data_IF_260307115511
#
_entry.id   IF_260307115511
#
_cell.length_a   1.000
_cell.length_b   1.000
_cell.length_c   1.000
_cell.angle_alpha   90.00
_cell.angle_beta   90.00
_cell.angle_gamma   90.00
#
_symmetry.space_group_name_H-M   'P 1'
#
loop_
_entity.id
_entity.type
_entity.pdbx_description
1 polymer ?
#
# COMPACT_ATOMS: atom_id res chain seq x y z
N UNK A 1 21.46 -23.21 -1.22
CA UNK A 1 20.53 -22.97 -1.65
C UNK A 1 20.30 -21.18 -2.04
N UNK A 2 19.39 -21.00 -2.86
CA UNK A 2 18.98 -19.41 -3.02
C UNK A 2 17.51 -19.55 -3.29
N UNK A 3 17.10 -18.42 -3.13
CA UNK A 3 15.27 -18.04 -3.05
C UNK A 3 14.74 -16.86 -3.29
N UNK A 4 14.03 -16.05 -3.38
CA UNK A 4 13.48 -15.38 -3.85
C UNK A 4 12.16 -15.58 -2.69
N UNK A 5 11.79 -14.03 -1.90
CA UNK A 5 10.91 -13.75 -1.52
C UNK A 5 9.78 -12.78 -2.37
N UNK A 6 8.56 -13.40 -2.33
CA UNK A 6 7.52 -12.46 -3.08
C UNK A 6 6.90 -12.15 -1.31
N UNK A 7 6.38 -10.89 -1.45
CA UNK A 7 5.79 -10.12 -0.05
C UNK A 7 4.11 -9.57 -1.23
N UNK A 8 3.12 -10.37 -0.88
CA UNK A 8 2.32 -9.22 -1.28
C UNK A 8 1.04 -9.00 0.17
N UNK A 9 0.70 -7.45 -0.04
CA UNK A 9 0.13 -6.62 0.43
C UNK A 9 -1.25 -6.14 0.06
N UNK A 10 -1.79 -7.07 0.04
CA UNK A 10 -3.09 -7.01 -0.09
C UNK A 10 -4.05 -6.47 0.73
N UNK A 11 -5.44 -6.44 0.03
CA UNK A 11 -6.60 -5.07 1.09
C UNK A 11 -6.87 -6.45 2.06
N UNK A 12 -7.49 -7.59 2.21
CA UNK A 12 -7.50 -8.19 3.38
C UNK A 12 -7.00 -9.56 3.54
N UNK A 13 -5.38 -9.74 3.43
CA UNK A 13 -4.32 -10.27 3.93
C UNK A 13 -3.14 -10.05 3.20
N UNK A 14 -2.15 -9.77 4.16
CA UNK A 14 -0.66 -10.04 3.37
C UNK A 14 -0.10 -11.92 3.30
N UNK A 15 0.47 -11.91 2.29
CA UNK A 15 1.31 -12.98 1.85
C UNK A 15 2.59 -13.00 1.89
N UNK A 16 3.62 -13.89 2.20
CA UNK A 16 5.08 -13.90 2.28
C UNK A 16 5.22 -15.58 1.34
N UNK A 17 5.84 -15.49 0.18
CA UNK A 17 5.93 -16.86 -0.22
C UNK A 17 7.31 -17.02 -0.55
N UNK A 18 8.03 -17.92 -0.35
CA UNK A 18 9.23 -18.50 -0.88
C UNK A 18 9.36 -19.03 -1.75
N UNK A 19 10.49 -19.24 -3.01
CA UNK A 19 10.39 -20.01 -4.45
C UNK A 19 12.02 -20.08 -4.37
N UNK A 20 12.34 -21.09 -4.53
CA UNK A 20 13.91 -21.68 -4.74
C UNK A 20 13.74 -21.31 -7.09
N UNK A 21 15.22 -20.50 -6.73
CA UNK A 21 15.57 -20.02 -7.60
C UNK A 21 15.75 -21.10 -8.51
N UNK A 22 16.59 -22.41 -8.57
CA UNK A 22 17.20 -23.36 -9.27
C UNK A 22 15.87 -23.84 -10.11
N UNK A 23 15.24 -24.59 -9.23
CA UNK A 23 13.32 -25.34 -9.69
C UNK A 23 12.72 -24.72 -9.64
N UNK A 24 12.59 -23.46 -9.67
CA UNK A 24 11.19 -22.32 -9.83
C UNK A 24 10.06 -22.52 -9.41
N UNK A 25 10.12 -23.29 -8.07
CA UNK A 25 8.60 -23.77 -7.20
C UNK A 25 8.83 -23.21 -6.34
N UNK A 26 7.41 -22.92 -5.43
CA UNK A 26 6.75 -22.38 -4.11
C UNK A 26 7.37 -23.95 -2.81
N UNK A 27 8.78 -23.23 -1.95
CA UNK A 27 8.69 -23.98 -1.14
C UNK A 27 7.79 -23.02 -0.18
N UNK A 28 7.36 -22.54 0.69
CA UNK A 28 6.80 -21.94 1.83
C UNK A 28 5.94 -20.65 1.69
N UNK A 29 4.63 -20.41 2.23
CA UNK A 29 3.31 -19.54 1.57
C UNK A 29 3.11 -19.15 3.16
N UNK A 30 2.99 -18.10 3.69
CA UNK A 30 2.74 -17.80 5.02
C UNK A 30 1.75 -16.71 5.26
N UNK A 31 0.68 -16.48 5.09
CA UNK A 31 -0.33 -15.17 4.93
C UNK A 31 -1.21 -14.95 6.48
N UNK A 32 -1.22 -13.64 7.02
CA UNK A 32 -2.21 -13.08 7.71
C UNK A 32 -3.25 -12.33 7.58
N UNK A 33 -4.37 -12.42 7.86
CA UNK A 33 -5.82 -11.08 7.27
C UNK A 33 -5.55 -9.72 8.28
N UNK A 34 -5.57 -8.91 7.42
CA UNK A 34 -5.62 -7.35 7.90
C UNK A 34 -7.12 -6.78 7.62
N UNK A 35 -7.23 -6.23 9.22
CA UNK A 35 -7.89 -5.17 9.20
C UNK A 35 -8.77 -4.49 8.37
N UNK A 36 -9.91 -4.32 7.50
CA UNK A 36 -10.27 -3.54 7.17
C UNK A 36 -11.28 -2.20 7.93
N UNK A 37 -10.95 -1.26 7.95
CA UNK A 37 -11.77 -0.02 9.14
C UNK A 37 -12.85 1.01 8.58
N UNK A 38 -13.28 1.14 8.58
CA UNK A 38 -14.90 1.75 8.11
C UNK A 38 -15.55 2.66 9.46
N UNK A 39 -14.58 3.91 9.53
CA UNK A 39 -15.12 4.46 10.66
C UNK A 39 -16.38 5.77 10.06
N UNK A 40 -16.79 5.60 8.86
CA UNK A 40 -17.94 6.09 8.35
C UNK A 40 -17.93 5.56 7.53
N UNK A 41 -19.57 5.39 6.34
CA UNK A 41 -20.13 4.92 5.66
C UNK A 41 -19.30 4.99 4.47
N UNK A 42 -18.96 4.03 3.07
CA UNK A 42 -18.36 4.11 2.48
C UNK A 42 -16.65 4.60 2.26
N UNK A 43 -16.25 4.80 4.12
CA UNK A 43 -14.84 4.95 4.16
C UNK A 43 -14.08 3.82 4.25
N UNK A 44 -12.79 3.28 4.05
CA UNK A 44 -12.43 1.95 4.07
C UNK A 44 -10.75 2.09 4.28
N UNK A 45 -10.24 2.12 5.29
CA UNK A 45 -8.59 2.72 5.66
C UNK A 45 -8.09 1.23 6.30
N UNK A 46 -6.74 1.07 6.69
CA UNK A 46 -6.27 0.22 7.19
C UNK A 46 -4.92 1.12 8.01
N UNK A 47 -5.03 0.35 8.70
CA UNK A 47 -3.65 0.50 9.62
C UNK A 47 -2.34 0.05 9.45
N UNK A 48 -1.39 1.04 9.10
CA UNK A 48 -0.13 1.08 8.60
C UNK A 48 0.61 0.19 9.58
N UNK A 49 0.60 0.25 10.89
CA UNK A 49 1.93 -0.31 11.21
C UNK A 49 1.40 -1.92 12.18
N UNK A 50 -0.28 -2.18 11.64
CA UNK A 50 -0.77 -3.45 11.63
C UNK A 50 -0.29 -4.17 10.31
N UNK A 51 -0.25 -3.31 9.27
CA UNK A 51 0.57 -3.60 8.32
C UNK A 51 1.86 -4.66 8.15
N UNK A 52 2.70 -3.68 9.26
CA UNK A 52 3.93 -3.75 8.82
C UNK A 52 4.32 -5.05 10.16
N UNK A 53 3.54 -5.05 11.57
CA UNK A 53 3.79 -5.92 12.34
C UNK A 53 3.69 -7.30 12.06
N UNK A 54 2.44 -7.10 10.99
CA UNK A 54 1.76 -8.36 10.51
C UNK A 54 2.85 -9.20 8.94
N UNK A 55 3.70 -8.31 8.10
CA UNK A 55 4.92 -8.67 7.37
C UNK A 55 5.38 -9.06 8.37
N UNK A 56 6.31 -8.67 9.05
CA UNK A 56 7.42 -8.79 10.13
C UNK A 56 6.82 -10.36 10.76
N UNK A 57 5.68 -10.37 11.25
CA UNK A 57 5.11 -11.85 11.79
C UNK A 57 5.59 -13.12 10.78
N UNK A 58 5.35 -12.61 9.70
CA UNK A 58 4.96 -13.96 8.27
C UNK A 58 6.38 -13.85 8.29
N UNK A 59 7.41 -12.83 8.18
CA UNK A 59 9.04 -13.20 7.83
C UNK A 59 9.61 -13.78 9.00
N UNK A 60 9.25 -13.91 10.41
CA UNK A 60 9.64 -14.36 11.27
C UNK A 60 9.19 -16.01 11.60
N UNK A 61 7.81 -16.32 10.77
CA UNK A 61 7.15 -17.87 10.85
C UNK A 61 8.36 -18.35 9.46
N UNK A 62 8.71 -17.88 8.28
CA UNK A 62 9.38 -18.38 7.20
C UNK A 62 11.27 -18.44 8.04
N UNK A 63 11.55 -17.47 8.75
CA UNK A 63 12.78 -17.62 8.92
C UNK A 63 13.07 -18.65 10.67
N UNK A 64 11.98 -18.86 10.92
CA UNK A 64 12.42 -20.63 11.37
C UNK A 64 12.43 -21.48 10.92
N UNK A 65 12.28 -22.25 9.56
CA UNK A 65 12.11 -22.60 9.07
C UNK A 65 13.49 -22.51 7.52
N UNK A 66 13.64 -21.57 7.13
CA UNK A 66 14.86 -21.13 6.23
C UNK A 66 15.93 -20.30 6.74
N UNK A 67 16.80 -20.43 5.67
CA UNK A 67 17.94 -19.55 6.66
C UNK A 67 18.01 -17.90 5.62
N UNK A 68 17.78 -16.95 6.43
CA UNK A 68 17.97 -15.73 5.90
C UNK A 68 18.93 -15.32 4.52
N UNK A 69 19.81 -15.96 5.28
CA UNK A 69 20.83 -15.77 4.05
C UNK A 69 21.16 -16.38 2.62
N UNK A 70 20.47 -17.45 2.81
CA UNK A 70 19.90 -17.77 1.32
C UNK A 70 18.84 -17.17 0.57
N UNK A 71 18.28 -16.13 0.83
CA UNK A 71 17.01 -15.23 0.49
C UNK A 71 17.74 -13.71 -0.35
N UNK A 72 18.23 -14.01 -1.58
CA UNK A 72 18.79 -13.59 -2.14
C UNK A 72 18.40 -12.03 -3.16
N UNK A 73 16.73 -11.95 -3.26
CA UNK A 73 15.82 -10.93 -3.47
C UNK A 73 14.77 -11.12 -2.74
N UNK A 74 14.16 -10.18 -2.36
CA UNK A 74 12.47 -9.32 -2.12
C UNK A 74 11.97 -8.70 -3.42
N UNK A 75 11.05 -9.40 -3.55
CA UNK A 75 9.60 -8.80 -4.61
C UNK A 75 8.71 -8.07 -3.82
N UNK A 76 7.94 -6.73 -3.83
CA UNK A 76 6.98 -6.86 -3.56
C UNK A 76 5.80 -6.05 -4.47
N UNK A 77 4.52 -6.88 -3.63
CA UNK A 77 3.22 -6.30 -4.78
C UNK A 77 2.12 -6.10 -3.53
N UNK A 78 1.29 -5.30 -4.45
CA UNK A 78 -0.10 -4.94 -3.15
C UNK A 78 -0.84 -4.18 -3.70
N UNK A 79 -2.10 -3.91 -3.09
CA UNK A 79 -2.95 -3.01 -3.48
C UNK A 79 -2.69 -1.61 -4.18
N UNK A 80 -3.17 -1.82 -5.56
CA UNK A 80 -2.76 -0.78 -6.62
C UNK A 80 -2.90 0.97 -5.92
N UNK A 81 -4.53 1.17 -5.83
CA UNK A 81 -4.58 2.87 -5.73
C UNK A 81 -4.66 2.68 -4.02
N UNK A 82 -4.79 3.70 -3.43
CA UNK A 82 -5.52 4.67 -1.98
C UNK A 82 -4.56 5.70 -2.18
N UNK A 83 -4.46 5.65 -0.78
CA UNK A 83 -3.77 7.02 -0.44
C UNK A 83 -2.86 6.84 0.85
N UNK A 84 -1.67 7.01 1.19
CA UNK A 84 -0.81 6.63 2.31
C UNK A 84 0.27 7.45 2.89
N UNK A 85 -0.23 8.31 3.35
CA UNK A 85 0.89 9.26 4.06
C UNK A 85 1.68 9.42 5.01
N UNK A 86 3.19 9.72 4.59
CA UNK A 86 4.32 9.88 5.40
C UNK A 86 5.09 11.42 6.10
N UNK A 87 5.30 11.30 7.40
CA UNK A 87 5.84 12.52 7.58
C UNK A 87 7.16 12.63 7.28
N UNK A 88 7.80 14.01 7.81
CA UNK A 88 9.35 14.03 7.82
C UNK A 88 9.90 12.79 8.46
N UNK A 89 9.99 12.46 9.24
CA UNK A 89 10.30 11.41 10.05
C UNK A 89 9.62 10.08 9.66
N UNK A 90 9.54 9.44 8.52
CA UNK A 90 9.12 8.61 7.58
C UNK A 90 7.85 7.98 8.96
N UNK A 91 7.21 8.83 9.46
CA UNK A 91 5.90 8.01 10.56
C UNK A 91 4.60 8.29 9.93
N UNK A 92 3.52 7.20 9.80
CA UNK A 92 2.36 7.27 9.55
C UNK A 92 1.42 9.10 10.18
N UNK A 93 1.10 9.57 8.89
CA UNK A 93 0.36 10.80 9.11
C UNK A 93 -1.03 10.36 9.70
N UNK A 94 -1.75 9.25 8.99
CA UNK A 94 -2.71 8.76 9.51
C UNK A 94 -3.04 7.46 9.08
N UNK A 95 -4.34 6.55 8.94
CA UNK A 95 -4.45 5.48 8.30
C UNK A 95 -4.43 5.17 6.91
N UNK A 96 -3.99 4.40 6.31
CA UNK A 96 -3.85 4.60 4.99
C UNK A 96 -5.26 4.32 4.33
N UNK A 97 -5.51 5.10 3.42
CA UNK A 97 -6.93 5.04 3.03
C UNK A 97 -6.94 4.28 1.67
N UNK A 98 -7.42 2.85 1.40
CA UNK A 98 -7.64 1.86 0.45
C UNK A 98 -8.22 2.60 -0.70
N UNK A 99 -8.11 1.49 -1.98
CA UNK A 99 -8.45 1.80 -2.81
C UNK A 99 -10.44 1.45 -3.07
N UNK A 100 -10.57 1.07 -2.29
CA UNK A 100 -12.31 0.78 -2.14
C UNK A 100 -12.90 2.03 -1.59
N UNK A 101 -12.02 2.99 -0.78
CA UNK A 101 -12.78 4.10 0.01
C UNK A 101 -13.78 5.20 -1.37
N UNK A 102 -14.49 5.44 -0.96
CA UNK A 102 -15.64 5.76 -2.10
C UNK A 102 -15.72 8.02 -1.19
N UNK A 103 -14.89 8.78 -0.10
CA UNK A 103 -14.54 9.75 0.14
C UNK A 103 -14.33 10.40 -1.16
N UNK A 104 -13.89 10.34 -1.85
CA UNK A 104 -13.64 11.10 -3.07
C UNK A 104 -14.89 11.25 -4.15
N UNK A 105 -15.49 10.24 -3.99
CA UNK A 105 -16.75 11.06 -5.05
C UNK A 105 -16.99 12.25 -5.13
N UNK A 106 -17.13 13.22 -4.19
CA UNK A 106 -17.47 14.75 -4.30
C UNK A 106 -16.33 15.67 -5.37
N UNK A 107 -14.99 15.13 -4.83
CA UNK A 107 -13.78 15.52 -5.58
C UNK A 107 -14.71 15.09 -7.13
N UNK A 108 -14.94 14.00 -7.23
CA UNK A 108 -15.27 13.81 -8.66
C UNK A 108 -16.49 14.16 -9.43
N UNK A 109 -17.58 14.73 -8.33
CA UNK A 109 -18.35 15.01 -9.32
C UNK A 109 -18.35 16.54 -9.14
N UNK A 110 -17.33 17.09 -8.89
CA UNK A 110 -16.89 18.51 -9.27
C UNK A 110 -16.22 18.90 -10.60
N UNK A 111 -15.95 18.29 -11.18
CA UNK A 111 -14.98 17.90 -12.56
C UNK A 111 -15.68 18.09 -13.65
N UNK A 112 -15.49 19.24 -14.39
CA UNK A 112 -16.94 18.28 -15.69
C UNK A 112 -16.03 17.26 -16.64
N UNK A 113 -16.88 16.90 -17.82
CA UNK A 113 -16.16 15.91 -18.62
C UNK A 113 -14.58 16.37 -19.37
N UNK A 114 -14.82 17.65 -19.59
CA UNK A 114 -13.80 17.76 -20.26
C UNK A 114 -12.17 17.78 -19.36
N UNK A 115 -12.37 17.84 -18.39
CA UNK A 115 -11.61 17.82 -17.01
C UNK A 115 -11.26 16.62 -16.76
N UNK A 116 -11.83 15.90 -17.25
CA UNK A 116 -11.98 14.07 -17.02
C UNK A 116 -11.13 13.60 -17.87
N UNK A 117 -11.80 13.94 -18.86
CA UNK A 117 -11.10 14.03 -20.29
C UNK A 117 -9.70 14.12 -20.11
N UNK A 118 -9.32 15.13 -20.22
CA UNK A 118 -8.46 15.83 -19.90
C UNK A 118 -6.64 15.23 -19.46
N UNK A 119 -8.05 14.50 -17.83
CA UNK A 119 -6.95 13.04 -17.31
C UNK A 119 -6.80 12.08 -17.86
N UNK A 120 -7.42 11.50 -18.08
CA UNK A 120 -7.48 10.39 -19.01
C UNK A 120 -6.44 10.73 -20.28
N UNK A 121 -6.48 11.83 -20.95
CA UNK A 121 -5.28 12.00 -22.01
C UNK A 121 -4.20 11.94 -21.53
N UNK A 122 -3.79 12.26 -20.28
CA UNK A 122 -2.51 12.50 -19.49
C UNK A 122 -2.30 10.66 -19.45
N UNK A 123 -3.09 10.73 -18.50
CA UNK A 123 -3.02 9.41 -17.63
C UNK A 123 -2.77 7.84 -17.92
N UNK A 124 -3.61 7.76 -19.16
CA UNK A 124 -4.29 6.99 -19.79
C UNK A 124 -5.16 5.77 -18.59
N UNK A 125 -5.84 6.51 -17.83
CA UNK A 125 -6.24 6.05 -16.60
C UNK A 125 -7.65 6.57 -16.22
N UNK A 126 -8.80 5.93 -16.11
CA UNK A 126 -9.67 6.42 -15.46
C UNK A 126 -10.08 6.69 -13.96
N UNK A 127 -10.16 7.98 -13.62
CA UNK A 127 -10.31 8.38 -11.98
C UNK A 127 -11.14 8.03 -11.32
N UNK A 128 -11.28 7.56 -10.19
CA UNK A 128 -12.67 6.68 -9.67
C UNK A 128 -12.31 7.21 -7.79
N UNK A 129 -13.01 7.56 -7.13
CA UNK A 129 -12.72 7.76 -5.78
C UNK A 129 -11.85 7.54 -5.00
N UNK A 130 -11.40 6.07 -5.32
CA UNK A 130 -10.16 5.63 -4.22
C UNK A 130 -9.27 5.69 -4.77
N UNK A 131 -9.06 6.83 -5.87
CA UNK A 131 -7.32 7.13 -6.70
C UNK A 131 -7.02 8.15 -5.91
N UNK A 132 -5.56 7.83 -5.31
CA UNK A 132 -4.53 8.32 -4.95
C UNK A 132 -4.82 10.25 -5.54
N UNK A 133 -4.38 10.85 -6.49
CA UNK A 133 -4.96 11.80 -6.53
C UNK A 133 -6.40 12.40 -5.80
N UNK A 134 -7.72 11.69 -6.06
CA UNK A 134 -8.62 12.12 -5.90
C UNK A 134 -8.80 12.38 -4.40
N UNK A 135 -8.35 11.31 -3.56
CA UNK A 135 -8.07 10.98 -2.43
C UNK A 135 -7.46 12.19 -1.64
N UNK A 136 -6.07 12.98 -2.62
CA UNK A 136 -5.01 13.60 -1.69
C UNK A 136 -5.60 14.85 -1.84
N UNK A 137 -6.58 15.32 -2.68
CA UNK A 137 -7.29 16.61 -2.82
C UNK A 137 -8.25 16.45 -2.24
N UNK A 138 -8.77 15.08 -1.77
CA UNK A 138 -10.26 15.27 -0.32
C UNK A 138 -9.37 15.74 0.76
N UNK A 139 -8.16 14.83 0.84
CA UNK A 139 -6.97 15.31 2.08
C UNK A 139 -7.21 16.79 2.04
N UNK A 140 -6.69 17.28 1.15
CA UNK A 140 -6.50 18.90 1.23
C UNK A 140 -7.31 20.00 1.56
N UNK A 141 -8.56 19.09 1.00
CA UNK A 141 -9.87 20.48 1.50
C UNK A 141 -10.21 20.28 2.64
N UNK A 142 -10.79 18.94 2.94
CA UNK A 142 -11.09 18.24 4.10
C UNK A 142 -10.54 18.16 5.59
N UNK A 143 -8.82 17.67 5.51
CA UNK A 143 -8.45 17.25 6.32
C UNK A 143 -6.73 18.21 6.23
N UNK A 144 -7.02 19.29 6.49
CA UNK A 144 -5.82 20.45 6.96
C UNK A 144 -4.85 20.30 7.44
N UNK A 145 -4.90 19.40 8.69
CA UNK A 145 -3.78 18.63 9.79
C UNK A 145 -2.74 18.13 8.84
N UNK A 146 -3.15 16.69 8.08
CA UNK A 146 -3.28 15.38 8.04
C UNK A 146 -2.39 15.91 6.54
N UNK A 147 -2.54 16.92 5.16
CA UNK A 147 -2.67 17.52 4.38
C UNK A 147 -1.18 18.47 4.60
N UNK A 148 -1.08 19.75 5.74
CA UNK A 148 0.28 19.69 5.87
C UNK A 148 1.08 18.95 6.75
N UNK A 149 0.54 17.74 7.59
CA UNK A 149 1.91 17.16 8.32
C UNK A 149 2.72 16.05 7.13
N UNK A 150 2.08 15.82 6.00
CA UNK A 150 2.43 15.14 4.86
C UNK A 150 3.65 15.52 4.48
N UNK A 151 4.66 14.66 4.18
CA UNK A 151 5.93 14.79 3.44
C UNK A 151 5.98 13.83 2.01
N UNK A 152 5.56 12.91 2.32
CA UNK A 152 5.70 11.97 1.44
C UNK A 152 3.95 11.30 0.77
N UNK A 153 3.76 10.73 -0.68
CA UNK A 153 2.59 10.08 -0.62
C UNK A 153 3.31 9.08 -1.53
N UNK A 154 2.42 7.67 -0.77
CA UNK A 154 2.97 6.17 -0.95
C UNK A 154 1.59 5.29 -1.45
N UNK A 155 2.06 4.44 -2.10
CA UNK A 155 0.92 2.75 -1.62
C UNK A 155 1.18 2.19 -0.76
N UNK A 156 0.42 0.97 -0.63
CA UNK A 156 0.52 0.49 0.36
C UNK A 156 1.53 -0.90 0.81
N UNK A 157 2.18 -1.08 -0.70
CA UNK A 157 3.67 -1.44 -0.60
C UNK A 157 5.01 -1.36 -0.60
N UNK A 158 4.92 0.30 -0.71
CA UNK A 158 5.84 1.27 -0.71
C UNK A 158 6.13 1.53 1.02
N UNK A 159 4.70 1.68 1.40
CA UNK A 159 4.90 1.84 3.06
C UNK A 159 6.02 0.38 3.44
N UNK A 160 5.40 -0.77 2.95
CA UNK A 160 6.09 -1.95 3.41
C UNK A 160 7.46 -1.47 3.26
N UNK A 161 7.87 -1.26 1.75
CA UNK A 161 9.37 -1.00 1.06
C UNK A 161 10.11 -0.26 2.19
N UNK A 162 9.93 0.95 2.33
CA UNK A 162 10.17 1.95 3.50
C UNK A 162 10.10 1.57 4.76
N UNK A 163 9.63 0.51 5.29
CA UNK A 163 9.70 -0.36 6.42
C UNK A 163 11.25 -1.07 6.45
N UNK A 164 11.27 -1.53 5.39
CA UNK A 164 12.36 -2.96 5.30
C UNK A 164 13.53 -2.16 4.46
N UNK A 165 13.72 -0.59 4.35
CA UNK A 165 14.80 0.10 3.30
C UNK A 165 15.19 1.27 3.77
N UNK A 166 14.06 1.91 4.67
CA UNK A 166 14.38 3.60 5.34
C UNK A 166 15.04 4.00 4.22
N UNK A 167 13.86 3.87 2.54
CA UNK A 167 14.11 4.69 1.52
C UNK A 167 12.58 4.83 0.89
N UNK A 168 12.18 6.18 0.48
CA UNK A 168 10.88 6.44 -0.01
C UNK A 168 10.99 6.08 -1.33
N UNK A 169 10.27 5.44 -2.20
CA UNK A 169 10.31 5.27 -3.34
C UNK A 169 9.06 4.15 -3.81
N UNK A 170 8.70 4.65 -5.19
CA UNK A 170 7.68 3.76 -5.47
C UNK A 170 8.33 3.66 -6.79
N UNK A 171 7.43 2.63 -7.75
CA UNK A 171 7.48 2.11 -8.80
C UNK A 171 6.54 2.97 -10.36
#
# INVERSE_FOLDING_TARGET
MSYLLGIDVGTTSIKCALYDVEEGIEKAIYSSRVSLYSPQEGWAEQDMWEIWKKTCHLLSQLTKHFNPEEIISIGLSGQSSGLWLVDKKLMPVRMGITWLDLRGKEVITDLSEEQLQKLYDITCWKIFPGSGPILLKWIHDNESSSFKKAKYVLRCKDWVRLKLTDIVCSD
#
